data_IF_910077950376
#
_entry.id   IF_910077950376
#
_cell.length_a   1.000
_cell.length_b   1.000
_cell.length_c   1.000
_cell.angle_alpha   90.00
_cell.angle_beta   90.00
_cell.angle_gamma   90.00
#
_symmetry.space_group_name_H-M   'P 1'
#
loop_
_entity.id
_entity.type
_entity.pdbx_description
1 polymer ?
#
# COMPACT_ATOMS: atom_id res chain seq x y z
N UNK A 1 19.83 45.98 -37.32
CA UNK A 1 20.51 44.93 -37.28
C UNK A 1 20.48 44.80 -35.25
N UNK A 2 19.33 44.02 -35.05
CA UNK A 2 19.73 43.41 -33.58
C UNK A 2 20.29 42.25 -33.14
N UNK A 3 20.75 42.89 -32.36
CA UNK A 3 22.12 41.49 -31.62
C UNK A 3 21.33 40.72 -30.58
N UNK A 4 20.75 39.90 -30.53
CA UNK A 4 20.32 38.97 -30.20
C UNK A 4 21.59 38.89 -28.96
N UNK A 5 21.45 38.49 -27.78
CA UNK A 5 22.27 38.03 -26.81
C UNK A 5 21.69 36.62 -26.16
N UNK A 6 22.79 35.20 -26.59
CA UNK A 6 22.74 34.30 -25.77
C UNK A 6 23.11 34.04 -24.18
N UNK A 7 22.21 33.76 -23.46
CA UNK A 7 22.36 33.70 -22.24
C UNK A 7 22.91 32.36 -22.29
N UNK A 8 23.94 32.05 -21.84
CA UNK A 8 24.26 30.34 -21.42
C UNK A 8 24.05 29.97 -20.56
N UNK A 9 22.93 29.32 -20.45
CA UNK A 9 22.18 28.33 -18.97
C UNK A 9 23.68 27.34 -18.21
N UNK A 10 24.48 27.77 -17.52
CA UNK A 10 25.67 26.76 -17.12
C UNK A 10 24.49 25.67 -16.32
N UNK A 11 24.84 24.18 -17.04
CA UNK A 11 24.26 23.25 -16.42
C UNK A 11 24.90 23.40 -14.73
N UNK A 12 23.93 23.10 -13.64
CA UNK A 12 24.44 23.31 -12.26
C UNK A 12 24.51 21.65 -12.12
N UNK A 13 25.87 21.39 -12.00
CA UNK A 13 26.55 19.57 -11.70
C UNK A 13 26.33 19.37 -10.25
N UNK A 14 24.83 18.43 -10.75
CA UNK A 14 24.34 18.10 -9.84
C UNK A 14 25.42 16.64 -8.61
N UNK A 15 25.01 17.22 -7.35
CA UNK A 15 26.44 16.36 -6.48
C UNK A 15 25.91 14.52 -7.18
N UNK A 16 26.95 13.44 -7.14
CA UNK A 16 26.81 12.47 -7.30
C UNK A 16 25.52 11.93 -6.46
N UNK A 17 24.74 11.12 -6.74
CA UNK A 17 24.03 9.83 -5.79
C UNK A 17 24.75 9.13 -5.30
N UNK A 18 24.78 8.61 -3.68
CA UNK A 18 25.23 7.79 -3.47
C UNK A 18 24.75 6.55 -4.17
N UNK A 19 25.64 5.66 -3.67
CA UNK A 19 25.14 4.26 -4.81
C UNK A 19 23.84 3.85 -3.75
N UNK A 20 22.69 3.69 -4.46
CA UNK A 20 21.73 3.08 -4.10
C UNK A 20 21.86 2.01 -2.70
N UNK A 21 21.43 1.60 -1.76
CA UNK A 21 21.57 0.28 -1.50
C UNK A 21 20.78 -0.68 -2.56
N UNK A 22 21.81 -1.86 -2.86
CA UNK A 22 21.44 -2.87 -3.29
C UNK A 22 19.83 -3.32 -3.16
N UNK A 23 19.06 -3.24 -4.42
CA UNK A 23 18.08 -3.45 -4.64
C UNK A 23 17.70 -5.03 -4.06
N UNK A 24 17.32 -5.21 -2.82
CA UNK A 24 17.09 -6.37 -2.14
C UNK A 24 15.84 -7.07 -3.06
N UNK A 25 16.55 -8.26 -3.51
CA UNK A 25 15.48 -9.38 -4.50
C UNK A 25 14.89 -10.25 -3.70
N UNK A 26 13.74 -9.26 -4.02
CA UNK A 26 12.39 -9.97 -3.42
C UNK A 26 12.41 -11.61 -3.37
N UNK A 27 11.52 -11.95 -2.22
CA UNK A 27 11.47 -13.63 -2.50
C UNK A 27 10.66 -14.02 -3.40
N UNK A 28 10.93 -15.15 -4.23
CA UNK A 28 9.58 -15.59 -4.85
C UNK A 28 8.37 -15.62 -4.22
N UNK A 29 7.67 -15.62 -4.80
CA UNK A 29 5.79 -15.62 -4.39
C UNK A 29 6.03 -17.03 -4.16
N UNK A 30 4.85 -17.20 -2.89
CA UNK A 30 4.75 -18.54 -2.20
C UNK A 30 3.25 -18.74 -2.34
N UNK A 31 2.05 -19.52 -2.07
CA UNK A 31 0.90 -19.35 -1.32
C UNK A 31 0.76 -19.58 -0.06
N UNK A 32 0.53 -18.52 0.94
CA UNK A 32 0.23 -18.63 2.13
C UNK A 32 -0.32 -20.26 2.88
N UNK A 33 0.11 -20.98 3.55
CA UNK A 33 -1.12 -21.75 3.79
C UNK A 33 -2.36 -21.44 4.03
N UNK A 34 -2.90 -20.71 4.73
CA UNK A 34 -4.05 -20.00 4.89
C UNK A 34 -4.86 -19.77 3.98
N UNK A 35 -4.25 -19.04 2.93
CA UNK A 35 -5.04 -18.96 1.57
C UNK A 35 -5.53 -20.45 0.97
N UNK A 36 -4.74 -21.22 0.51
CA UNK A 36 -4.40 -22.44 0.44
C UNK A 36 -5.61 -23.08 1.11
N UNK A 37 -5.75 -22.91 2.46
CA UNK A 37 -6.47 -23.88 3.62
C UNK A 37 -8.24 -23.36 3.40
N UNK A 38 -8.39 -22.24 2.52
CA UNK A 38 -9.90 -21.90 2.33
C UNK A 38 -9.71 -21.74 1.08
N UNK A 39 -9.29 -22.61 0.16
CA UNK A 39 -9.24 -23.15 -1.55
C UNK A 39 -9.33 -21.72 -2.32
N UNK A 40 -8.86 -20.59 -1.60
CA UNK A 40 -8.95 -19.65 -2.51
C UNK A 40 -8.11 -19.76 -3.98
N UNK A 41 -7.54 -19.94 -3.90
CA UNK A 41 -6.52 -20.43 -4.99
C UNK A 41 -7.80 -21.30 -6.01
N UNK A 42 -8.38 -22.23 -6.06
CA UNK A 42 -9.68 -22.31 -6.21
C UNK A 42 -10.10 -21.72 -7.29
N UNK A 43 -10.38 -20.44 -6.51
CA UNK A 43 -11.38 -19.84 -7.86
C UNK A 43 -10.76 -18.17 -8.37
N UNK A 44 -9.48 -18.37 -8.20
CA UNK A 44 -9.06 -17.52 -9.14
C UNK A 44 -9.13 -17.31 -10.50
N UNK A 45 -9.38 -17.92 -11.11
CA UNK A 45 -9.68 -18.39 -12.67
C UNK A 45 -11.06 -18.06 -12.85
N UNK A 46 -12.29 -18.07 -12.01
CA UNK A 46 -13.38 -17.30 -12.01
C UNK A 46 -13.19 -16.11 -11.21
N UNK A 47 -12.78 -15.52 -10.41
CA UNK A 47 -13.15 -14.52 -9.76
C UNK A 47 -11.47 -14.11 -9.24
N UNK A 48 -11.20 -12.84 -8.98
CA UNK A 48 -10.36 -12.32 -8.19
C UNK A 48 -10.18 -11.39 -7.99
N UNK A 49 -12.10 -11.00 -7.20
CA UNK A 49 -12.58 -9.71 -6.88
C UNK A 49 -11.85 -8.48 -7.25
N UNK A 50 -11.71 -8.64 -8.35
CA UNK A 50 -11.65 -6.87 -9.35
C UNK A 50 -12.50 -5.91 -9.11
N UNK A 51 -12.38 -5.11 -8.73
CA UNK A 51 -13.72 -3.99 -8.60
C UNK A 51 -13.70 -4.39 -7.34
N UNK A 52 -13.68 -5.03 -6.04
CA UNK A 52 -14.50 -4.82 -4.51
C UNK A 52 -13.62 -4.31 -4.50
N UNK A 53 -14.01 -3.31 -3.58
CA UNK A 53 -13.19 -2.44 -2.24
C UNK A 53 -13.16 -2.89 -0.99
N UNK A 54 -11.83 -2.76 -0.71
CA UNK A 54 -12.22 -3.48 0.94
C UNK A 54 -11.08 -2.13 1.93
N UNK A 55 -11.69 -1.82 2.92
CA UNK A 55 -11.21 -0.73 4.04
C UNK A 55 -10.54 -1.65 5.34
N UNK A 56 -9.47 -1.36 5.28
CA UNK A 56 -8.63 -1.84 6.27
C UNK A 56 -8.50 -0.71 7.40
N UNK A 57 -9.34 -0.72 8.58
CA UNK A 57 -9.23 0.00 9.76
C UNK A 57 -8.24 -0.64 10.76
N UNK A 58 -6.60 -0.36 10.27
CA UNK A 58 -5.34 -0.71 11.55
C UNK A 58 -4.72 0.20 11.49
N UNK A 59 -3.38 -0.15 11.35
CA UNK A 59 -2.25 0.74 11.68
C UNK A 59 -2.10 1.90 10.90
N UNK A 60 -2.29 1.24 9.31
CA UNK A 60 -2.23 2.10 8.13
C UNK A 60 -1.64 0.77 7.04
N UNK A 61 -1.27 0.94 5.87
CA UNK A 61 -0.41 0.26 4.87
C UNK A 61 0.63 0.46 4.36
N UNK A 62 1.66 -0.21 4.52
CA UNK A 62 3.08 0.36 3.46
C UNK A 62 2.48 0.92 2.05
N UNK A 63 2.68 2.10 2.00
CA UNK A 63 1.59 2.74 0.52
C UNK A 63 2.95 2.51 -0.67
N UNK A 64 4.24 2.39 -0.24
CA UNK A 64 4.96 1.68 -1.43
C UNK A 64 5.78 0.26 -1.21
N UNK A 65 4.95 -0.55 -0.57
CA UNK A 65 4.53 -1.90 0.09
C UNK A 65 4.60 -2.71 -1.62
N UNK A 66 6.36 -3.32 -2.39
CA UNK A 66 6.66 -3.77 -4.07
C UNK A 66 5.30 -5.05 -4.07
N UNK A 67 4.47 -5.44 -3.24
CA UNK A 67 3.75 -6.30 -2.70
C UNK A 67 1.96 -6.08 -2.71
N UNK A 68 2.04 -4.93 -2.96
CA UNK A 68 0.86 -4.14 -2.21
C UNK A 68 0.51 -3.06 -3.46
N UNK A 69 1.53 -2.20 -3.75
CA UNK A 69 0.89 -0.44 -3.85
C UNK A 69 0.39 -0.15 -5.05
N UNK A 70 -0.04 -1.35 -5.84
CA UNK A 70 -0.75 -1.30 -6.97
C UNK A 70 -2.48 -2.15 -6.98
N UNK A 71 -2.57 -2.51 -5.39
CA UNK A 71 -3.87 -2.71 -5.28
C UNK A 71 -4.22 -1.49 -4.38
N UNK A 72 -3.55 -0.37 -3.67
CA UNK A 72 -4.02 0.14 -2.74
C UNK A 72 -4.83 1.60 -3.45
N UNK A 73 -5.83 1.68 -3.54
CA UNK A 73 -7.12 2.94 -4.04
C UNK A 73 -6.94 3.69 -3.16
N UNK A 74 -6.69 4.53 -1.93
CA UNK A 74 -6.60 5.21 -1.32
C UNK A 74 -6.28 5.41 0.36
N UNK A 75 -6.14 5.91 0.73
CA UNK A 75 -5.84 5.78 2.18
C UNK A 75 -6.48 7.18 2.92
N UNK A 76 -6.67 7.04 4.21
CA UNK A 76 -7.07 7.92 5.10
C UNK A 76 -6.58 7.78 6.43
N UNK A 77 -6.01 8.69 7.33
CA UNK A 77 -5.01 8.81 8.76
C UNK A 77 -6.21 9.74 9.64
N UNK A 78 -7.05 8.59 10.59
CA UNK A 78 -8.09 9.01 11.18
C UNK A 78 -7.57 9.80 12.62
N UNK A 79 -6.22 9.03 13.08
CA UNK A 79 -5.85 9.77 14.11
C UNK A 79 -4.74 11.15 13.92
N UNK A 80 -4.68 11.35 12.56
CA UNK A 80 -3.98 13.08 12.20
C UNK A 80 -4.55 13.04 10.90
N UNK A 81 -5.66 13.90 10.27
CA UNK A 81 -5.53 14.05 9.26
C UNK A 81 -4.87 14.81 8.04
N UNK A 82 -3.92 15.61 9.03
CA UNK A 82 -2.31 15.85 8.12
C UNK A 82 -1.49 14.99 7.70
N UNK A 83 -1.43 13.74 8.02
CA UNK A 83 -0.27 13.00 7.86
C UNK A 83 -1.16 11.57 6.73
N UNK A 84 -0.18 11.27 6.13
CA UNK A 84 -0.83 9.79 5.23
C UNK A 84 -1.22 8.54 6.02
N UNK A 85 -2.21 8.12 5.78
CA UNK A 85 -2.66 6.71 6.20
C UNK A 85 -1.32 5.82 6.04
N UNK A 86 -0.34 5.85 6.09
CA UNK A 86 1.40 4.61 5.49
C UNK A 86 1.54 4.31 7.39
N UNK A 87 1.92 2.81 7.30
CA UNK A 87 1.71 2.62 8.77
C UNK A 87 3.36 2.63 9.01
N UNK A 88 2.99 2.45 10.56
CA UNK A 88 4.16 2.88 11.54
C UNK A 88 4.47 1.77 12.37
N UNK A 89 3.73 0.89 12.39
CA UNK A 89 4.12 -0.38 13.49
C UNK A 89 4.12 -1.67 12.31
N UNK A 90 3.52 -1.94 11.12
CA UNK A 90 3.39 -3.41 10.26
C UNK A 90 2.24 -4.04 10.39
N UNK A 91 1.58 -3.62 11.39
CA UNK A 91 0.08 -4.68 11.43
C UNK A 91 -0.76 -4.24 10.58
N UNK A 92 -1.18 -3.57 10.22
CA UNK A 92 -1.74 -3.32 9.15
C UNK A 92 -1.37 -3.99 7.69
N UNK A 93 -0.22 -3.63 7.90
CA UNK A 93 0.51 -4.06 6.25
C UNK A 93 0.37 -5.37 5.79
N UNK A 94 0.42 -5.93 7.44
CA UNK A 94 0.41 -7.38 7.32
C UNK A 94 -0.74 -8.38 6.72
N UNK A 95 -2.09 -7.22 7.40
CA UNK A 95 -3.29 -7.65 7.38
C UNK A 95 -3.82 -7.56 5.87
N UNK A 96 -3.32 -6.29 5.37
CA UNK A 96 -3.66 -5.47 3.55
C UNK A 96 -2.47 -7.20 3.23
N UNK A 97 -1.76 -7.45 3.20
CA UNK A 97 -1.22 -8.75 2.45
C UNK A 97 -1.95 -9.63 2.52
N UNK A 98 -2.75 -9.99 3.95
CA UNK A 98 -3.44 -11.16 3.79
C UNK A 98 -4.89 -11.23 2.81
N UNK A 99 -5.47 -10.25 2.36
CA UNK A 99 -6.36 -9.71 1.93
C UNK A 99 -5.92 -9.45 0.73
N UNK A 100 -5.51 -8.67 0.31
CA UNK A 100 -4.83 -8.56 -1.15
C UNK A 100 -3.53 -8.34 -2.05
N UNK A 101 -2.11 -9.07 -1.23
CA UNK A 101 -0.86 -9.17 -1.65
C UNK A 101 -1.35 -9.74 -3.18
N UNK A 102 -0.26 -9.54 -4.06
CA UNK A 102 -0.68 -9.20 -5.06
C UNK A 102 -0.24 -10.79 -5.76
N UNK A 103 -0.86 -11.13 -7.21
CA UNK A 103 -0.34 -12.16 -8.18
C UNK A 103 1.12 -11.50 -8.97
N UNK A 104 2.35 -11.58 -8.31
CA UNK A 104 3.29 -10.49 -9.16
C UNK A 104 4.57 -11.44 -9.10
N UNK A 105 4.78 -12.78 -8.87
CA UNK A 105 5.96 -13.59 -8.71
C UNK A 105 6.80 -13.41 -7.28
N UNK A 106 6.43 -12.62 -6.65
CA UNK A 106 7.19 -12.02 -5.55
C UNK A 106 6.42 -12.12 -4.34
N UNK A 107 7.24 -12.19 -2.99
CA UNK A 107 6.55 -12.30 -1.55
C UNK A 107 5.60 -12.85 -1.12
N UNK A 108 4.15 -12.70 -1.44
CA UNK A 108 3.27 -14.04 -1.18
C UNK A 108 2.08 -13.59 -2.05
N UNK A 109 1.05 -14.03 -2.05
CA UNK A 109 -0.29 -13.60 -2.77
C UNK A 109 -1.30 -13.88 -2.27
N UNK A 110 -2.45 -12.87 -1.76
CA UNK A 110 -3.39 -12.78 -1.13
C UNK A 110 -4.74 -13.73 -1.43
N UNK A 111 -5.78 -13.30 -0.34
CA UNK A 111 -7.08 -14.17 -1.32
C UNK A 111 -7.85 -14.13 -1.84
N UNK A 112 -7.51 -12.39 -2.25
CA UNK A 112 -8.23 -11.97 -3.09
C UNK A 112 -7.42 -10.69 -3.89
N UNK A 113 -6.58 -11.44 -4.52
CA UNK A 113 -5.86 -10.64 -5.32
C UNK A 113 -5.50 -9.11 -6.29
N UNK A 114 -6.77 -9.37 -6.64
CA UNK A 114 -7.15 -7.80 -7.32
C UNK A 114 -8.40 -6.94 -6.52
N UNK A 115 -8.08 -7.05 -5.27
CA UNK A 115 -9.21 -6.31 -4.37
C UNK A 115 -8.57 -4.51 -4.75
N UNK A 116 -9.37 -3.52 -4.57
CA UNK A 116 -9.01 -2.21 -4.14
C UNK A 116 -8.76 -2.01 -2.40
N UNK A 117 -7.41 -1.78 -2.03
CA UNK A 117 -7.42 -1.60 -0.49
C UNK A 117 -7.83 -0.15 -0.52
N UNK A 118 -8.19 -0.02 0.74
CA UNK A 118 -8.47 1.42 1.65
C UNK A 118 -7.66 1.53 2.78
N UNK A 119 -6.26 1.84 3.08
CA UNK A 119 -5.98 2.36 4.00
C UNK A 119 -6.62 3.32 5.22
N UNK A 120 -7.28 2.38 6.24
CA UNK A 120 -7.77 3.41 7.35
C UNK A 120 -7.22 3.54 8.61
N UNK A 121 -6.29 3.97 8.54
CA UNK A 121 -5.37 4.36 9.49
C UNK A 121 -6.44 5.02 11.26
N UNK A 122 -6.85 3.63 12.12
CA UNK A 122 -7.37 4.51 13.23
C UNK A 122 -6.42 3.65 14.28
N UNK A 123 -5.47 3.05 14.17
CA UNK A 123 -4.50 2.56 15.47
C UNK A 123 -2.81 3.58 15.16
N UNK A 124 -2.41 3.67 15.99
CA UNK A 124 -1.10 4.43 16.06
C UNK A 124 -0.08 3.30 16.20
N UNK A 125 1.36 4.22 16.02
CA UNK A 125 2.38 2.84 16.16
C UNK A 125 2.68 1.56 17.23
N UNK A 126 1.76 2.37 18.28
CA UNK A 126 1.69 1.07 19.33
C UNK A 126 0.72 -0.27 19.23
N UNK A 127 -0.20 0.19 18.15
CA UNK A 127 -1.56 -0.42 17.96
C UNK A 127 -2.35 -0.19 18.96
N UNK A 128 -2.56 1.73 18.75
CA UNK A 128 -3.61 1.71 20.37
C UNK A 128 -4.39 2.78 19.12
N UNK A 129 -5.44 2.78 19.90
CA UNK A 129 -6.72 4.12 19.04
C UNK A 129 -7.73 4.39 19.91
N UNK A 130 -8.61 5.24 19.82
CA UNK A 130 -10.01 5.97 20.43
C UNK A 130 -10.56 4.96 19.88
N UNK A 131 -11.67 4.19 20.63
CA UNK A 131 -13.38 3.77 19.85
C UNK A 131 -13.75 4.60 18.90
N UNK A 132 -13.58 6.25 19.68
CA UNK A 132 -14.01 7.52 18.85
C UNK A 132 -13.17 7.38 17.30
N UNK A 133 -11.64 6.98 16.96
CA UNK A 133 -11.28 6.71 15.86
C UNK A 133 -12.02 5.97 15.22
N UNK A 134 -12.32 4.75 15.64
CA UNK A 134 -12.61 3.43 14.70
C UNK A 134 -14.23 3.66 14.55
N UNK A 135 -14.88 4.36 15.20
CA UNK A 135 -15.99 4.95 14.51
C UNK A 135 -15.93 5.60 13.53
N UNK A 136 -15.24 7.13 13.57
CA UNK A 136 -14.91 7.82 12.78
C UNK A 136 -14.52 7.22 11.07
N UNK A 137 -13.51 5.97 11.41
CA UNK A 137 -12.79 5.27 10.21
C UNK A 137 -14.42 4.40 9.64
N UNK A 138 -14.59 4.42 10.17
CA UNK A 138 -16.50 3.27 10.04
C UNK A 138 -17.06 4.37 8.99
N UNK A 139 -17.17 5.27 9.60
CA UNK A 139 -17.83 6.21 9.26
C UNK A 139 -17.27 6.80 7.71
N UNK A 140 -15.86 6.92 7.46
CA UNK A 140 -15.42 7.00 6.40
C UNK A 140 -15.34 6.32 5.34
N UNK A 141 -15.40 5.32 5.76
CA UNK A 141 -15.86 3.91 5.10
C UNK A 141 -17.18 3.88 4.38
N UNK A 142 -18.38 4.45 4.72
CA UNK A 142 -19.62 4.76 4.28
C UNK A 142 -19.44 5.79 2.92
N UNK A 143 -18.76 7.01 2.87
CA UNK A 143 -18.68 7.98 2.26
C UNK A 143 -18.34 7.63 0.97
N UNK A 144 -17.40 6.87 0.68
CA UNK A 144 -16.45 6.38 -0.31
C UNK A 144 -17.00 5.65 -1.59
#
# INVERSE_FOLDING_TARGET
MIQQRVLTVEALKGKPSKPGKPSETQPQETLPWGVDRIDADLVWNMDTSEGIKVAVLDTGIDLDHPDLQANIAGEVNIINPKRSGDDDNGHGTHVAGIIAAMDNEIGVIGVAPKTSLYAVKVLNRRRQGFLSDVIAGIQWCIEL
#
